data_IF_771156649660
#
_entry.id   IF_771156649660
#
_cell.length_a   1.000
_cell.length_b   1.000
_cell.length_c   1.000
_cell.angle_alpha   90.00
_cell.angle_beta   90.00
_cell.angle_gamma   90.00
#
_symmetry.space_group_name_H-M   'P 1'
#
loop_
_entity.id
_entity.type
_entity.pdbx_description
1 polymer ?
#
# COMPACT_ATOMS: atom_id res chain seq x y z
N UNK A 1 68.40 76.10 31.83
CA UNK A 1 67.73 76.23 32.26
C UNK A 1 66.84 75.36 31.19
N UNK A 2 66.29 73.96 31.75
CA UNK A 2 65.40 73.21 30.85
C UNK A 2 64.54 73.35 30.85
N UNK A 3 63.86 73.53 30.11
CA UNK A 3 62.10 72.75 30.03
C UNK A 3 61.63 72.20 28.23
N UNK A 4 61.74 71.60 27.62
CA UNK A 4 61.12 70.56 27.18
C UNK A 4 59.97 70.64 25.89
N UNK A 5 60.22 70.13 24.52
CA UNK A 5 59.34 69.80 24.06
C UNK A 5 57.54 69.34 24.09
N UNK A 6 57.02 69.38 23.04
CA UNK A 6 56.22 68.51 23.14
C UNK A 6 55.79 68.86 21.43
N UNK A 7 55.41 67.88 20.44
CA UNK A 7 54.66 68.07 19.10
C UNK A 7 53.61 67.34 18.77
N UNK A 8 52.51 68.37 18.27
CA UNK A 8 51.47 67.56 17.65
C UNK A 8 51.02 67.56 16.47
N UNK A 9 51.07 66.72 15.65
CA UNK A 9 50.92 66.02 14.24
C UNK A 9 49.11 66.01 13.86
N UNK A 10 48.53 66.94 13.34
CA UNK A 10 47.56 67.03 13.19
C UNK A 10 47.37 65.67 11.66
N UNK A 11 46.21 65.01 11.61
CA UNK A 11 45.57 64.20 11.16
C UNK A 11 44.50 65.13 10.32
N UNK A 12 44.08 65.19 8.87
CA UNK A 12 42.76 64.68 7.93
C UNK A 12 42.55 65.83 7.05
N UNK A 13 42.61 65.59 5.83
CA UNK A 13 41.66 65.94 5.04
C UNK A 13 42.00 65.30 3.35
N UNK A 14 41.71 63.88 3.31
CA UNK A 14 40.17 63.60 2.44
C UNK A 14 40.59 64.46 1.06
N UNK A 15 40.83 63.22 0.19
CA UNK A 15 39.99 63.63 -1.36
C UNK A 15 40.96 62.94 -2.44
N UNK A 16 40.89 61.67 -3.20
CA UNK A 16 40.49 61.13 -4.47
C UNK A 16 39.87 60.17 -4.57
N UNK A 17 39.03 60.68 -5.32
CA UNK A 17 37.69 60.12 -6.09
C UNK A 17 38.73 58.69 -6.76
N UNK A 18 38.22 57.56 -6.92
CA UNK A 18 38.01 56.40 -7.36
C UNK A 18 36.76 55.80 -7.80
N UNK A 19 35.85 56.24 -9.59
CA UNK A 19 34.99 55.71 -9.80
C UNK A 19 35.67 53.88 -9.57
N UNK A 20 34.63 53.17 -9.56
CA UNK A 20 35.20 51.61 -10.44
C UNK A 20 33.78 50.72 -10.16
N UNK A 21 33.35 50.54 -11.40
CA UNK A 21 31.89 49.56 -11.47
C UNK A 21 32.78 48.41 -11.12
N UNK A 22 31.83 47.83 -10.30
CA UNK A 22 31.67 46.59 -9.74
C UNK A 22 30.02 46.48 -9.33
N UNK A 23 29.47 45.56 -9.98
CA UNK A 23 28.15 45.12 -9.51
C UNK A 23 28.36 43.78 -8.34
N UNK A 24 28.76 45.12 -7.27
CA UNK A 24 28.95 44.50 -5.86
C UNK A 24 27.69 44.00 -5.56
N UNK A 25 27.82 42.92 -5.10
CA UNK A 25 26.49 41.88 -4.30
C UNK A 25 26.94 43.11 -2.74
N UNK A 26 25.80 43.89 -2.25
CA UNK A 26 26.03 44.25 -0.87
C UNK A 26 26.75 43.70 -0.25
N UNK A 27 27.63 44.77 0.47
CA UNK A 27 28.06 43.90 1.69
C UNK A 27 27.43 43.65 2.46
N UNK A 28 27.36 42.43 3.02
CA UNK A 28 26.39 41.32 3.98
C UNK A 28 26.21 42.78 5.12
N UNK A 29 25.12 42.95 5.71
CA UNK A 29 24.49 43.49 7.04
C UNK A 29 25.69 43.13 8.40
N UNK A 30 26.16 43.65 8.34
CA UNK A 30 27.67 43.68 10.15
C UNK A 30 26.04 42.91 10.86
N UNK A 31 24.81 43.80 11.43
CA UNK A 31 24.19 42.87 12.40
C UNK A 31 24.32 41.38 11.83
N UNK A 32 23.15 40.68 10.65
CA UNK A 32 23.15 39.61 10.40
C UNK A 32 24.81 38.70 10.35
N UNK A 33 25.93 39.31 9.88
CA UNK A 33 26.79 38.69 10.57
C UNK A 33 27.33 38.26 11.76
N UNK A 34 27.30 39.49 12.37
CA UNK A 34 26.99 38.93 14.28
C UNK A 34 26.10 37.82 14.32
N UNK A 35 24.78 37.97 13.96
CA UNK A 35 23.99 37.09 14.35
C UNK A 35 24.35 35.71 13.68
N UNK A 36 24.90 35.44 13.04
CA UNK A 36 25.15 34.18 12.31
C UNK A 36 26.89 33.65 13.43
N UNK A 37 27.41 34.51 13.68
CA UNK A 37 28.78 33.96 14.43
C UNK A 37 28.64 33.72 15.40
N UNK A 38 27.28 34.08 16.50
CA UNK A 38 27.05 33.92 17.34
C UNK A 38 26.21 32.51 18.09
N UNK A 39 25.48 31.99 16.81
CA UNK A 39 24.76 30.77 16.44
C UNK A 39 26.59 29.72 15.88
N UNK A 40 27.13 30.12 14.78
CA UNK A 40 28.31 29.24 14.43
C UNK A 40 29.49 29.09 16.06
N UNK A 41 29.23 30.29 16.92
CA UNK A 41 30.18 29.71 17.73
C UNK A 41 29.54 28.62 19.66
N UNK A 42 28.59 28.63 19.06
CA UNK A 42 27.75 27.45 19.72
C UNK A 42 28.44 26.78 20.18
N UNK A 43 28.94 26.09 21.29
CA UNK A 43 29.41 24.83 22.06
C UNK A 43 28.54 23.92 21.50
N UNK A 44 28.65 22.59 21.30
CA UNK A 44 27.84 21.23 21.15
C UNK A 44 27.74 20.77 22.30
N UNK A 45 26.67 20.76 23.05
CA UNK A 45 26.04 20.12 24.65
C UNK A 45 26.84 18.64 24.48
N UNK A 46 26.99 17.84 23.63
CA UNK A 46 27.72 16.77 23.79
C UNK A 46 29.12 16.35 23.64
N UNK A 47 29.81 17.40 23.11
CA UNK A 47 30.62 17.69 22.72
C UNK A 47 31.51 19.19 22.73
N UNK A 48 32.46 19.54 23.71
CA UNK A 48 32.60 20.64 24.74
C UNK A 48 34.03 21.31 23.58
N UNK A 49 34.36 20.31 22.74
CA UNK A 49 35.72 20.25 22.14
C UNK A 49 35.58 21.19 20.51
N UNK A 50 34.23 21.49 20.20
CA UNK A 50 34.19 21.71 19.08
C UNK A 50 32.69 22.73 19.13
N UNK A 51 32.67 23.56 17.65
CA UNK A 51 31.50 24.87 17.42
C UNK A 51 30.61 24.07 16.82
N UNK A 52 29.56 24.56 16.56
CA UNK A 52 28.42 24.53 15.88
C UNK A 52 28.88 24.23 13.99
N UNK A 53 29.20 25.91 14.32
CA UNK A 53 29.56 25.97 13.23
C UNK A 53 30.61 25.42 12.52
N UNK A 54 32.09 24.88 13.16
CA UNK A 54 32.82 23.79 13.28
C UNK A 54 32.56 22.39 12.56
N UNK A 55 31.48 21.93 12.96
CA UNK A 55 30.66 20.92 12.69
C UNK A 55 29.51 20.59 11.67
N UNK A 56 28.63 21.87 11.07
CA UNK A 56 27.90 22.09 10.27
C UNK A 56 28.97 22.59 9.00
N UNK A 57 29.66 23.63 8.85
CA UNK A 57 30.51 23.90 7.80
C UNK A 57 31.34 22.88 7.15
N UNK A 58 31.37 21.46 8.45
CA UNK A 58 32.94 20.96 7.49
C UNK A 58 32.03 19.61 7.45
N UNK A 59 30.57 19.20 7.20
CA UNK A 59 30.19 17.74 7.28
C UNK A 59 30.33 17.23 5.98
N UNK A 60 30.55 16.11 5.62
CA UNK A 60 31.38 15.18 4.41
C UNK A 60 29.76 14.92 3.33
N UNK A 61 28.64 15.06 3.81
CA UNK A 61 27.29 15.28 3.14
C UNK A 61 26.75 16.15 2.96
N UNK A 62 27.32 17.40 3.35
CA UNK A 62 26.87 18.58 2.68
C UNK A 62 27.95 19.39 1.93
N UNK A 63 28.44 19.89 0.64
CA UNK A 63 29.55 20.33 -0.42
C UNK A 63 29.27 21.88 -0.12
N UNK A 64 28.05 22.20 0.49
CA UNK A 64 27.84 24.24 0.18
C UNK A 64 27.08 24.52 1.48
N UNK A 65 27.44 24.38 2.37
CA UNK A 65 26.80 24.93 3.58
C UNK A 65 26.92 26.71 3.43
N UNK A 66 25.08 27.03 3.05
CA UNK A 66 24.78 28.58 3.49
C UNK A 66 24.08 29.03 4.80
N UNK A 67 24.79 29.78 4.85
CA UNK A 67 24.21 30.81 6.35
C UNK A 67 23.50 32.09 6.38
N UNK A 68 22.21 32.25 6.64
CA UNK A 68 21.60 33.69 6.21
C UNK A 68 20.66 33.98 7.57
N UNK A 69 20.07 34.89 7.43
CA UNK A 69 19.20 35.96 8.08
C UNK A 69 18.05 35.49 7.98
N UNK A 70 17.07 35.52 8.83
CA UNK A 70 15.52 35.94 8.26
C UNK A 70 14.44 36.16 9.43
N UNK A 71 13.34 36.82 9.18
CA UNK A 71 12.24 37.18 10.35
C UNK A 71 11.12 36.04 9.86
N UNK A 72 10.24 35.36 10.69
CA UNK A 72 9.60 34.68 10.55
C UNK A 72 8.01 35.43 10.80
N UNK A 73 7.35 35.07 10.41
CA UNK A 73 5.69 35.75 10.66
C UNK A 73 5.51 35.99 12.28
N UNK A 74 5.98 36.31 13.10
CA UNK A 74 6.14 36.68 14.55
C UNK A 74 6.70 37.40 14.89
N UNK A 75 8.02 37.92 13.59
CA UNK A 75 8.64 39.50 14.08
C UNK A 75 10.45 38.37 14.37
N UNK A 76 10.16 37.39 14.83
CA UNK A 76 11.72 36.73 14.94
C UNK A 76 12.98 37.00 14.41
N UNK A 77 14.00 37.05 14.66
CA UNK A 77 14.69 37.26 14.18
C UNK A 77 15.85 36.00 14.33
N UNK A 78 16.07 35.23 13.16
CA UNK A 78 16.44 33.89 12.74
C UNK A 78 17.68 33.53 11.97
N UNK A 79 18.51 32.72 12.55
CA UNK A 79 19.58 32.32 11.63
C UNK A 79 19.00 30.88 11.17
N UNK A 80 19.13 30.85 10.02
CA UNK A 80 18.92 29.45 9.39
C UNK A 80 20.30 29.14 8.48
N UNK A 81 20.84 28.34 8.87
CA UNK A 81 21.55 27.18 8.19
C UNK A 81 20.76 26.25 7.20
N UNK A 82 21.42 26.46 5.73
CA UNK A 82 20.82 25.44 4.68
C UNK A 82 22.06 24.68 4.06
N UNK A 83 21.62 23.36 3.54
CA UNK A 83 22.26 22.17 3.19
C UNK A 83 21.77 21.47 2.32
N UNK A 84 22.45 21.60 1.21
CA UNK A 84 21.93 21.08 0.07
C UNK A 84 22.10 19.25 -0.30
N UNK A 85 21.67 18.84 -1.18
CA UNK A 85 22.27 17.54 -0.87
C UNK A 85 22.20 17.02 -2.18
N UNK A 86 22.30 18.31 -3.63
CA UNK A 86 22.63 18.31 -4.67
C UNK A 86 23.91 17.01 -5.30
N UNK A 87 24.96 16.89 -3.98
CA UNK A 87 26.24 16.30 -4.56
C UNK A 87 25.80 14.70 -5.57
N UNK A 88 26.18 14.84 -6.49
CA UNK A 88 25.95 13.58 -6.95
C UNK A 88 25.86 12.23 -6.68
N UNK A 89 26.98 12.23 -5.94
CA UNK A 89 26.71 10.84 -5.12
C UNK A 89 25.82 10.50 -3.73
N UNK A 90 25.33 11.82 -3.38
CA UNK A 90 24.00 11.39 -2.75
C UNK A 90 22.61 11.38 -3.44
N UNK A 91 22.69 12.41 -4.62
CA UNK A 91 21.61 12.11 -5.39
C UNK A 91 21.24 10.71 -6.20
N UNK A 92 22.34 9.92 -6.57
CA UNK A 92 22.96 8.74 -6.92
C UNK A 92 22.02 7.69 -5.81
N UNK A 93 22.32 7.90 -4.64
CA UNK A 93 22.27 7.67 -3.39
C UNK A 93 20.20 7.06 -3.45
N UNK A 94 19.65 8.45 -3.60
CA UNK A 94 18.61 8.91 -3.01
C UNK A 94 17.55 8.11 -4.40
N UNK A 95 18.55 8.67 -6.06
CA UNK A 95 17.57 8.29 -6.89
C UNK A 95 17.26 6.35 -6.86
N UNK A 96 18.85 5.89 -6.67
CA UNK A 96 18.90 4.16 -6.27
C UNK A 96 17.43 3.49 -5.75
N UNK A 97 17.29 4.67 -4.59
CA UNK A 97 16.36 4.19 -3.84
C UNK A 97 15.35 4.47 -4.00
N UNK A 98 14.64 5.62 -4.68
CA UNK A 98 13.66 5.87 -5.42
C UNK A 98 12.83 4.61 -6.24
N UNK A 99 14.12 4.68 -7.17
CA UNK A 99 13.71 3.40 -8.45
C UNK A 99 13.89 2.31 -7.73
N UNK A 100 14.29 1.43 -6.80
CA UNK A 100 14.09 0.54 -6.47
C UNK A 100 12.54 0.22 -5.65
N UNK A 101 11.99 1.49 -5.37
CA UNK A 101 10.60 1.48 -4.73
C UNK A 101 9.43 1.36 -5.97
N UNK A 102 9.60 2.34 -7.40
CA UNK A 102 8.86 1.84 -8.30
C UNK A 102 8.58 1.19 -8.91
N UNK A 103 10.11 0.18 -9.34
CA UNK A 103 10.49 -1.17 -9.42
C UNK A 103 9.25 -2.31 -9.00
N UNK A 104 9.13 -1.59 -7.55
CA UNK A 104 9.05 -2.82 -6.86
C UNK A 104 7.21 -2.47 -6.81
N UNK A 105 7.03 -1.07 -7.20
CA UNK A 105 5.25 -1.11 -6.89
C UNK A 105 4.69 -1.17 -8.46
N UNK A 106 5.23 -0.61 -9.55
CA UNK A 106 5.25 -0.87 -10.58
C UNK A 106 5.14 -2.68 -11.09
N UNK A 107 5.83 -3.42 -10.51
CA UNK A 107 5.71 -5.27 -10.38
C UNK A 107 4.35 -5.62 -9.69
N UNK A 108 4.18 -4.90 -8.88
CA UNK A 108 3.16 -6.01 -7.99
C UNK A 108 1.97 -5.27 -8.01
N UNK A 109 1.95 -4.02 -8.86
CA UNK A 109 0.27 -3.80 -9.17
C UNK A 109 0.33 -4.17 -10.64
N UNK A 110 1.09 -4.45 -11.53
CA UNK A 110 2.01 -5.67 -12.79
C UNK A 110 0.58 -7.05 -12.91
N UNK A 111 1.37 -7.15 -11.51
CA UNK A 111 1.24 -8.65 -10.93
C UNK A 111 -0.40 -9.06 -10.49
N UNK A 112 -0.91 -7.61 -10.08
CA UNK A 112 -2.78 -7.66 -9.69
C UNK A 112 -3.37 -7.84 -11.22
N UNK A 113 -2.94 -7.10 -11.82
CA UNK A 113 -3.50 -6.60 -13.60
C UNK A 113 -3.34 -8.07 -13.77
N UNK A 114 -2.59 -8.54 -14.00
CA UNK A 114 -2.34 -9.82 -15.03
C UNK A 114 -3.09 -10.90 -13.93
N UNK A 115 -3.60 -11.10 -13.04
CA UNK A 115 -4.71 -11.93 -12.03
C UNK A 115 -5.99 -11.77 -12.53
N UNK A 116 -6.38 -10.25 -12.61
CA UNK A 116 -7.54 -9.47 -12.73
C UNK A 116 -7.65 -9.66 -14.27
N UNK A 117 -6.84 -9.70 -14.98
CA UNK A 117 -7.12 -10.34 -16.92
C UNK A 117 -6.89 -11.56 -17.02
N UNK A 118 -6.74 -12.13 -16.29
CA UNK A 118 -6.71 -13.78 -16.42
C UNK A 118 -7.70 -14.45 -15.87
N UNK A 119 -8.57 -13.90 -15.24
CA UNK A 119 -9.58 -14.26 -14.40
C UNK A 119 -10.36 -14.81 -15.81
N UNK A 120 -11.35 -16.09 -15.08
CA UNK A 120 -12.59 -16.64 -15.65
C UNK A 120 -13.70 -16.74 -14.87
N UNK A 121 -15.11 -16.66 -15.36
CA UNK A 121 -16.26 -16.69 -14.74
C UNK A 121 -16.23 -17.90 -14.13
N UNK A 122 -15.87 -19.17 -14.97
CA UNK A 122 -15.70 -20.06 -14.05
C UNK A 122 -14.94 -20.53 -12.81
N UNK A 123 -14.16 -19.56 -12.55
CA UNK A 123 -13.16 -19.72 -10.92
C UNK A 123 -13.58 -19.00 -10.08
N UNK A 124 -15.07 -18.29 -10.50
CA UNK A 124 -15.75 -17.51 -9.42
C UNK A 124 -16.72 -18.53 -8.53
N UNK A 125 -16.13 -17.83 -7.31
CA UNK A 125 -17.30 -19.15 -6.43
C UNK A 125 -18.65 -18.26 -6.20
N UNK A 126 -19.54 -19.27 -6.49
CA UNK A 126 -21.05 -18.48 -6.85
C UNK A 126 -21.89 -19.08 -5.33
N UNK A 127 -22.69 -17.92 -4.79
CA UNK A 127 -23.48 -18.74 -3.46
C UNK A 127 -23.95 -19.82 -3.86
N UNK A 128 -24.51 -20.10 -5.40
CA UNK A 128 -25.67 -21.02 -5.58
C UNK A 128 -25.15 -22.04 -6.56
N UNK A 129 -23.43 -22.37 -6.75
CA UNK A 129 -22.87 -23.37 -7.35
C UNK A 129 -23.10 -24.51 -6.91
N UNK A 130 -22.57 -24.56 -5.23
CA UNK A 130 -22.89 -26.28 -4.32
C UNK A 130 -24.56 -26.55 -4.71
N UNK A 131 -25.49 -25.49 -4.42
CA UNK A 131 -26.95 -25.81 -5.03
C UNK A 131 -26.87 -26.26 -6.49
N UNK A 132 -27.04 -26.12 -7.45
CA UNK A 132 -26.31 -26.61 -8.58
C UNK A 132 -26.37 -27.38 -8.91
N UNK A 133 -24.95 -27.86 -8.64
CA UNK A 133 -24.19 -29.17 -8.51
C UNK A 133 -25.24 -30.27 -7.86
N UNK A 134 -25.53 -30.25 -6.79
CA UNK A 134 -26.43 -30.94 -5.81
C UNK A 134 -27.67 -31.36 -6.72
N UNK A 135 -28.17 -30.74 -7.03
CA UNK A 135 -29.76 -30.25 -7.74
C UNK A 135 -29.81 -31.32 -9.23
N UNK A 136 -28.22 -30.71 -9.82
CA UNK A 136 -28.24 -31.63 -11.26
C UNK A 136 -27.65 -32.84 -10.53
N UNK A 137 -27.45 -33.29 -9.58
CA UNK A 137 -26.89 -34.63 -9.63
C UNK A 137 -27.92 -35.20 -9.09
N UNK A 138 -28.91 -34.31 -8.05
CA UNK A 138 -30.23 -35.38 -8.00
C UNK A 138 -31.27 -35.83 -8.73
N UNK A 139 -31.40 -34.60 -10.16
CA UNK A 139 -32.33 -34.26 -11.08
C UNK A 139 -31.99 -35.78 -12.26
N UNK A 140 -30.34 -36.05 -12.50
CA UNK A 140 -29.90 -36.86 -12.98
C UNK A 140 -30.17 -38.38 -12.43
N UNK A 141 -29.75 -38.67 -11.09
CA UNK A 141 -30.12 -39.85 -10.74
C UNK A 141 -32.19 -39.81 -10.92
N UNK A 142 -32.55 -39.11 -10.30
CA UNK A 142 -34.32 -39.07 -10.41
C UNK A 142 -34.65 -39.44 -12.07
N UNK A 143 -33.78 -39.21 -13.19
CA UNK A 143 -33.70 -39.48 -14.49
C UNK A 143 -33.46 -40.88 -14.84
N UNK A 144 -32.71 -41.32 -14.26
CA UNK A 144 -31.74 -42.76 -14.56
C UNK A 144 -32.83 -43.58 -13.74
N UNK A 145 -33.64 -43.57 -12.64
CA UNK A 145 -34.14 -44.78 -11.57
C UNK A 145 -35.45 -44.31 -12.06
N UNK A 146 -35.99 -43.15 -12.91
CA UNK A 146 -37.41 -43.08 -13.68
C UNK A 146 -37.34 -44.27 -15.08
N UNK A 147 -36.12 -44.40 -15.34
CA UNK A 147 -36.21 -45.30 -16.11
C UNK A 147 -36.60 -47.15 -16.00
N UNK A 148 -36.73 -47.37 -14.54
CA UNK A 148 -36.74 -48.72 -14.27
C UNK A 148 -38.28 -48.94 -13.60
N UNK A 149 -38.82 -49.93 -13.74
CA UNK A 149 -40.12 -50.80 -12.99
C UNK A 149 -39.52 -51.03 -11.13
N UNK A 150 -39.93 -49.73 -10.60
CA UNK A 150 -39.90 -50.22 -9.58
C UNK A 150 -41.40 -51.34 -8.62
N UNK A 151 -42.09 -51.40 -9.06
CA UNK A 151 -43.27 -51.76 -8.84
C UNK A 151 -43.22 -53.39 -7.77
N UNK A 152 -41.99 -53.76 -7.91
CA UNK A 152 -41.88 -55.17 -7.15
C UNK A 152 -41.41 -54.96 -5.56
N UNK A 153 -40.66 -53.35 -5.45
CA UNK A 153 -39.94 -52.45 -3.98
C UNK A 153 -41.17 -52.14 -3.81
N UNK A 154 -42.22 -50.71 -4.28
CA UNK A 154 -43.28 -50.38 -3.36
C UNK A 154 -43.75 -51.13 -2.32
N UNK A 155 -44.32 -52.17 -2.45
CA UNK A 155 -44.80 -52.37 -1.05
C UNK A 155 -43.88 -52.79 0.19
N UNK A 156 -42.80 -52.98 -0.23
CA UNK A 156 -41.59 -53.61 0.94
C UNK A 156 -40.84 -52.07 1.16
N UNK A 157 -41.02 -51.15 0.81
CA UNK A 157 -39.87 -49.59 1.43
C UNK A 157 -41.28 -48.64 2.25
N UNK A 158 -40.30 -48.43 3.29
CA UNK A 158 -40.91 -47.38 4.32
C UNK A 158 -39.79 -46.06 4.36
N UNK A 159 -40.28 -44.96 3.90
CA UNK A 159 -39.52 -43.39 3.83
C UNK A 159 -39.51 -42.83 4.82
N UNK A 160 -40.47 -43.76 5.65
CA UNK A 160 -40.50 -42.93 7.60
C UNK A 160 -40.02 -44.07 8.60
N UNK A 161 -39.34 -44.96 8.29
CA UNK A 161 -38.24 -45.63 8.65
C UNK A 161 -39.20 -46.88 9.60
N UNK A 162 -40.60 -46.88 9.32
CA UNK A 162 -41.47 -48.45 9.51
C UNK A 162 -41.07 -49.48 10.01
N UNK A 163 -40.71 -49.92 10.78
CA UNK A 163 -39.77 -51.45 11.21
C UNK A 163 -40.91 -52.50 10.56
N UNK A 164 -42.03 -52.39 9.87
CA UNK A 164 -43.11 -53.43 8.98
C UNK A 164 -42.79 -53.96 8.10
N UNK A 165 -41.70 -52.77 7.71
CA UNK A 165 -41.33 -53.18 5.71
C UNK A 165 -39.73 -53.71 5.93
N UNK A 166 -39.81 -54.44 4.82
CA UNK A 166 -38.26 -54.92 4.92
C UNK A 166 -36.80 -54.03 4.31
N UNK A 167 -37.60 -52.80 3.82
CA UNK A 167 -37.03 -52.11 3.04
C UNK A 167 -36.88 -50.81 3.81
N UNK A 168 -36.06 -50.33 3.96
CA UNK A 168 -36.18 -48.56 4.14
C UNK A 168 -35.56 -47.11 3.41
N UNK A 169 -35.43 -46.40 2.43
CA UNK A 169 -35.57 -45.84 1.64
C UNK A 169 -35.05 -44.13 2.66
N UNK A 170 -33.73 -43.86 2.91
CA UNK A 170 -33.49 -42.51 3.27
C UNK A 170 -32.07 -41.70 2.48
N UNK A 171 -32.02 -41.36 2.15
CA UNK A 171 -31.07 -39.79 1.85
C UNK A 171 -30.60 -40.98 0.04
N UNK A 172 -31.58 -40.76 -0.39
CA UNK A 172 -31.89 -41.63 -1.42
C UNK A 172 -31.22 -43.43 -1.95
N UNK A 173 -30.83 -43.92 -0.63
CA UNK A 173 -30.23 -44.95 -0.09
C UNK A 173 -31.25 -46.10 0.02
N UNK A 174 -31.54 -47.32 -0.51
CA UNK A 174 -32.14 -48.06 0.07
C UNK A 174 -31.37 -49.28 0.82
N UNK A 175 -31.81 -49.61 2.17
CA UNK A 175 -31.45 -50.04 3.46
C UNK A 175 -32.29 -51.03 3.58
N UNK A 176 -31.66 -52.68 3.53
CA UNK A 176 -32.65 -53.72 3.78
C UNK A 176 -31.95 -54.23 5.56
N UNK A 177 -33.46 -54.28 6.19
CA UNK A 177 -33.37 -54.84 7.48
C UNK A 177 -33.54 -55.99 8.01
N UNK A 178 -34.16 -56.95 6.85
CA UNK A 178 -34.69 -58.21 6.97
C UNK A 178 -34.11 -58.92 5.15
N UNK A 179 -32.62 -59.25 4.73
CA UNK A 179 -32.33 -59.29 3.53
C UNK A 179 -32.66 -60.97 2.94
N UNK A 180 -32.82 -61.79 3.95
CA UNK A 180 -33.50 -63.30 3.81
C UNK A 180 -35.03 -63.42 3.29
N UNK A 181 -35.42 -62.28 3.42
CA UNK A 181 -37.37 -62.49 3.41
C UNK A 181 -37.38 -61.68 2.03
N UNK A 182 -36.16 -60.89 0.90
CA UNK A 182 -35.77 -60.41 -0.09
C UNK A 182 -36.51 -61.27 -1.16
N UNK A 183 -37.21 -61.59 -2.02
CA UNK A 183 -36.95 -62.24 -3.51
C UNK A 183 -35.66 -62.08 -4.21
N UNK A 184 -35.05 -62.90 -4.90
CA UNK A 184 -33.86 -62.44 -5.84
C UNK A 184 -34.08 -61.23 -6.85
N UNK A 185 -35.31 -61.32 -7.73
CA UNK A 185 -35.75 -60.09 -8.08
C UNK A 185 -35.29 -59.00 -6.99
N UNK A 186 -36.19 -58.88 -5.92
CA UNK A 186 -35.85 -57.52 -5.16
C UNK A 186 -35.10 -57.32 -4.81
N UNK A 187 -33.75 -58.34 -4.49
CA UNK A 187 -32.27 -58.22 -4.16
C UNK A 187 -31.65 -57.72 -5.22
N UNK A 188 -31.91 -57.92 -6.51
CA UNK A 188 -31.64 -57.04 -7.80
C UNK A 188 -31.69 -55.50 -8.26
N UNK A 189 -33.17 -55.05 -8.05
CA UNK A 189 -33.70 -54.33 -7.77
C UNK A 189 -32.87 -53.62 -6.67
N UNK A 190 -32.59 -53.90 -5.87
CA UNK A 190 -32.09 -52.76 -4.11
C UNK A 190 -30.80 -52.66 -5.38
N UNK A 191 -29.91 -53.45 -5.14
CA UNK A 191 -28.45 -53.38 -5.91
C UNK A 191 -27.88 -52.15 -7.16
N UNK A 192 -29.44 -52.57 -7.98
CA UNK A 192 -29.50 -51.29 -9.09
C UNK A 192 -29.52 -49.96 -8.65
N UNK A 193 -30.57 -49.99 -7.64
CA UNK A 193 -31.24 -48.73 -7.29
C UNK A 193 -29.86 -47.81 -6.85
N UNK A 194 -28.95 -48.68 -5.94
CA UNK A 194 -28.10 -48.33 -4.70
C UNK A 194 -26.95 -48.34 -5.77
N UNK A 195 -26.77 -48.79 -6.95
CA UNK A 195 -25.36 -48.50 -7.64
C UNK A 195 -26.02 -47.01 -8.35
N UNK A 196 -27.13 -46.34 -9.17
CA UNK A 196 -27.23 -45.24 -9.05
C UNK A 196 -26.72 -44.32 -8.40
N UNK A 197 -27.26 -44.72 -6.99
CA UNK A 197 -27.24 -43.03 -5.51
C UNK A 197 -25.53 -43.36 -5.00
N UNK A 198 -25.19 -44.54 -5.34
CA UNK A 198 -24.20 -44.74 -4.76
C UNK A 198 -23.23 -43.56 -4.38
N UNK A 199 -22.73 -42.72 -5.17
CA UNK A 199 -22.22 -41.33 -4.73
C UNK A 199 -23.12 -39.93 -4.53
N UNK A 200 -24.17 -40.58 -3.80
CA UNK A 200 -24.75 -39.36 -2.63
C UNK A 200 -23.75 -39.22 -1.33
N UNK A 201 -24.08 -38.02 -0.89
CA UNK A 201 -22.95 -38.07 0.16
C UNK A 201 -23.91 -37.75 1.23
N UNK A 202 -23.68 -37.51 2.25
CA UNK A 202 -24.15 -37.57 3.56
C UNK A 202 -25.02 -35.71 3.14
N UNK A 203 -26.28 -36.07 3.92
CA UNK A 203 -27.31 -34.80 3.69
C UNK A 203 -28.08 -34.77 2.22
N UNK A 204 -27.33 -35.51 0.85
CA UNK A 204 -28.11 -35.78 0.08
C UNK A 204 -28.74 -36.20 -0.37
N UNK A 205 -29.95 -36.68 -1.24
CA UNK A 205 -30.78 -37.46 -1.77
C UNK A 205 -32.03 -37.62 -1.55
N UNK A 206 -32.76 -35.96 -0.71
CA UNK A 206 -33.73 -35.66 0.04
C UNK A 206 -35.27 -35.73 -1.23
N UNK A 207 -34.55 -35.23 -2.26
CA UNK A 207 -35.44 -35.14 -3.23
C UNK A 207 -35.70 -36.42 -4.21
N UNK A 208 -34.55 -37.11 -4.19
CA UNK A 208 -34.81 -38.69 -4.70
C UNK A 208 -36.10 -39.82 -3.63
N UNK A 209 -35.84 -39.22 -2.22
CA UNK A 209 -36.27 -39.85 -1.19
C UNK A 209 -38.27 -39.63 -1.54
N UNK A 210 -38.33 -38.12 -1.99
CA UNK A 210 -39.59 -37.44 -2.44
C UNK A 210 -40.19 -38.04 -3.76
N UNK A 211 -39.34 -37.80 -4.21
CA UNK A 211 -39.64 -38.24 -5.70
C UNK A 211 -40.62 -40.21 -5.95
N UNK A 212 -39.74 -41.17 -5.08
CA UNK A 212 -40.20 -42.25 -4.49
C UNK A 212 -41.60 -42.23 -4.21
N UNK A 213 -41.23 -41.48 -2.83
CA UNK A 213 -42.70 -41.31 -2.38
C UNK A 213 -44.13 -41.42 -3.37
N UNK A 214 -43.64 -39.48 -3.85
CA UNK A 214 -44.90 -39.29 -5.19
C UNK A 214 -43.90 -38.67 -6.09
N UNK A 215 -44.05 -38.98 -6.99
CA UNK A 215 -43.18 -39.03 -8.17
C UNK A 215 -43.91 -37.56 -9.25
N UNK A 216 -45.00 -37.25 -8.35
CA UNK A 216 -45.95 -35.96 -8.88
C UNK A 216 -45.43 -34.69 -8.72
N UNK A 217 -45.10 -33.88 -10.03
CA UNK A 217 -44.13 -32.56 -9.67
C UNK A 217 -42.83 -32.60 -9.32
N UNK A 218 -42.42 -33.53 -8.62
CA UNK A 218 -41.10 -33.85 -8.17
C UNK A 218 -39.77 -32.96 -9.31
N UNK A 219 -39.37 -33.68 -10.48
CA UNK A 219 -38.77 -33.48 -11.56
C UNK A 219 -38.94 -32.53 -11.76
N UNK A 220 -40.10 -31.56 -12.38
CA UNK A 220 -40.60 -30.25 -12.81
C UNK A 220 -39.68 -28.73 -11.68
N UNK A 221 -40.51 -29.71 -10.23
CA UNK A 221 -39.65 -28.57 -10.01
C UNK A 221 -38.15 -28.19 -9.02
N UNK A 222 -37.61 -29.61 -9.69
CA UNK A 222 -36.00 -29.55 -9.29
C UNK A 222 -35.18 -28.81 -10.72
N UNK A 223 -36.31 -29.26 -12.13
CA UNK A 223 -36.06 -28.46 -13.31
C UNK A 223 -36.13 -26.72 -13.22
N UNK A 224 -37.15 -26.46 -12.67
CA UNK A 224 -37.59 -24.91 -12.20
C UNK A 224 -36.20 -24.42 -11.19
N UNK A 225 -35.87 -25.17 -10.03
CA UNK A 225 -35.56 -24.66 -8.74
C UNK A 225 -33.93 -24.74 -9.42
N UNK A 226 -33.23 -26.01 -10.85
CA UNK A 226 -32.01 -25.89 -11.07
C UNK A 226 -31.90 -24.12 -12.42
N UNK A 227 -33.06 -24.23 -13.03
CA UNK A 227 -33.34 -23.08 -14.01
C UNK A 227 -33.00 -22.21 -13.16
N UNK A 228 -33.65 -21.44 -12.13
CA UNK A 228 -33.77 -20.27 -11.05
C UNK A 228 -32.36 -19.53 -10.50
N UNK A 229 -31.45 -20.96 -10.13
CA UNK A 229 -30.49 -20.96 -9.56
C UNK A 229 -29.35 -20.87 -10.66
N UNK A 230 -29.72 -21.46 -11.33
CA UNK A 230 -28.96 -20.90 -13.32
C UNK A 230 -28.83 -19.61 -13.40
N UNK A 231 -29.98 -18.96 -13.13
CA UNK A 231 -29.96 -17.59 -13.46
C UNK A 231 -29.79 -16.40 -12.68
N UNK A 232 -29.86 -16.67 -11.40
CA UNK A 232 -28.71 -15.84 -10.62
C UNK A 232 -27.84 -16.75 -10.24
N UNK A 233 -26.94 -17.47 -10.92
CA UNK A 233 -25.39 -17.44 -11.01
C UNK A 233 -25.10 -16.88 -12.36
N UNK A 234 -25.83 -16.95 -13.59
CA UNK A 234 -25.53 -15.87 -14.47
C UNK A 234 -25.08 -14.71 -14.45
N UNK A 235 -26.52 -13.87 -13.54
CA UNK A 235 -26.52 -12.30 -12.63
C UNK A 235 -24.86 -12.43 -12.31
N UNK A 236 -24.47 -13.03 -11.16
CA UNK A 236 -23.34 -13.36 -10.50
C UNK A 236 -21.98 -13.44 -11.16
N UNK A 237 -22.11 -14.10 -12.31
CA UNK A 237 -21.00 -13.81 -13.34
C UNK A 237 -21.04 -12.41 -13.90
N UNK A 238 -22.38 -11.97 -14.30
CA UNK A 238 -21.57 -10.88 -15.19
C UNK A 238 -21.34 -9.40 -14.33
N UNK A 239 -21.93 -9.53 -12.53
CA UNK A 239 -21.48 -8.35 -11.82
C UNK A 239 -20.17 -8.75 -11.44
N UNK A 240 -19.30 -9.93 -11.51
CA UNK A 240 -17.96 -10.16 -10.93
C UNK A 240 -17.16 -9.56 -12.46
N UNK A 241 -17.52 -9.91 -13.64
CA UNK A 241 -17.22 -9.70 -14.44
C UNK A 241 -17.19 -8.00 -15.07
N UNK A 242 -17.94 -7.56 -14.85
CA UNK A 242 -18.32 -5.79 -14.97
C UNK A 242 -17.44 -5.89 -13.47
N UNK A 243 -16.84 -6.13 -12.54
CA UNK A 243 -16.11 -5.44 -11.58
C UNK A 243 -14.77 -5.62 -12.07
N UNK A 244 -14.35 -6.62 -12.25
CA UNK A 244 -13.70 -7.33 -13.07
C UNK A 244 -12.99 -6.09 -14.10
N UNK A 245 -13.62 -5.48 -14.90
CA UNK A 245 -13.16 -4.52 -16.05
C UNK A 245 -13.13 -2.92 -15.91
N UNK A 246 -13.99 -3.00 -14.30
CA UNK A 246 -13.33 -2.10 -13.54
C UNK A 246 -12.01 -1.58 -13.03
N UNK A 247 -11.80 -3.04 -12.25
CA UNK A 247 -10.15 -2.87 -11.61
C UNK A 247 -9.18 -2.77 -12.72
N UNK A 248 -9.63 -3.69 -13.40
CA UNK A 248 -8.75 -3.93 -14.69
C UNK A 248 -8.26 -2.41 -15.39
N UNK A 249 -9.27 -1.56 -15.67
CA UNK A 249 -9.50 0.10 -16.19
C UNK A 249 -8.68 1.24 -14.85
N UNK A 250 -9.23 0.71 -13.57
CA UNK A 250 -8.37 1.55 -12.52
C UNK A 250 -6.55 1.11 -12.48
N UNK A 251 -6.59 -0.64 -12.39
CA UNK A 251 -5.30 -0.38 -12.60
C UNK A 251 -4.66 0.03 -13.41
N UNK A 252 -5.50 -0.14 -15.31
CA UNK A 252 -4.19 -0.13 -16.44
C UNK A 252 -3.82 1.46 -15.85
N UNK A 253 -5.22 2.42 -15.60
CA UNK A 253 -4.84 3.97 -15.41
C UNK A 253 -3.59 4.19 -14.05
N UNK A 254 -3.40 3.52 -12.84
CA UNK A 254 -2.84 3.55 -11.73
C UNK A 254 -1.25 3.31 -12.20
N UNK A 255 -1.12 2.40 -13.55
CA UNK A 255 0.51 1.39 -13.72
C UNK A 255 1.02 3.03 -14.42
N UNK A 256 -0.03 3.66 -15.95
CA UNK A 256 0.42 4.56 -16.43
C UNK A 256 0.62 6.14 -15.46
N UNK A 257 -0.13 6.47 -14.59
CA UNK A 257 0.12 7.62 -13.87
C UNK A 257 1.05 6.97 -13.01
N UNK A 258 1.86 6.00 -12.33
CA UNK A 258 3.14 5.37 -11.94
C UNK A 258 4.48 5.70 -13.02
N UNK A 259 4.08 5.07 -13.75
CA UNK A 259 5.10 5.17 -14.97
C UNK A 259 5.36 6.79 -15.93
N UNK A 260 4.33 7.56 -15.47
CA UNK A 260 4.93 9.26 -15.87
C UNK A 260 5.17 9.63 -14.53
N UNK A 261 5.24 9.82 -13.47
CA UNK A 261 5.85 10.04 -11.82
C UNK A 261 7.21 9.14 -11.83
N UNK A 262 7.19 8.06 -12.07
CA UNK A 262 8.79 7.32 -12.57
C UNK A 262 9.87 8.36 -13.34
N UNK A 263 9.01 8.85 -14.57
CA UNK A 263 9.77 9.19 -15.72
C UNK A 263 10.20 10.87 -14.79
N UNK A 264 9.74 11.07 -14.34
CA UNK A 264 9.44 12.50 -13.60
C UNK A 264 10.59 12.76 -12.14
N UNK A 265 10.69 11.47 -12.03
CA UNK A 265 11.17 11.08 -10.27
C UNK A 265 12.47 11.64 -10.20
N UNK A 266 13.56 12.39 -11.32
CA UNK A 266 14.70 12.18 -11.29
C UNK A 266 15.49 13.74 -11.11
N UNK A 267 14.36 14.48 -11.50
CA UNK A 267 14.74 15.95 -11.19
C UNK A 267 14.35 16.74 -10.22
N UNK A 268 14.93 16.32 -8.90
CA UNK A 268 15.01 16.80 -8.03
C UNK A 268 16.01 17.68 -7.22
N UNK A 269 15.76 18.43 -6.37
CA UNK A 269 16.57 19.06 -4.97
C UNK A 269 16.24 18.56 -3.68
N UNK A 270 16.83 18.33 -2.96
CA UNK A 270 16.31 17.63 -1.45
C UNK A 270 17.84 18.86 -0.98
N UNK A 271 17.27 19.93 0.25
CA UNK A 271 17.59 20.81 0.63
C UNK A 271 17.41 20.75 2.72
N UNK A 272 18.09 20.56 3.14
CA UNK A 272 18.24 20.75 4.39
C UNK A 272 18.25 21.92 5.09
N UNK A 273 17.35 22.23 5.82
CA UNK A 273 17.20 23.93 6.59
C UNK A 273 17.20 22.99 8.54
N UNK A 274 18.11 24.39 9.04
CA UNK A 274 18.19 24.12 10.71
C UNK A 274 17.82 25.75 10.80
N UNK A 275 17.35 25.91 12.16
CA UNK A 275 16.64 27.90 12.09
C UNK A 275 17.06 27.43 14.36
N UNK A 276 17.86 28.94 14.22
CA UNK A 276 18.09 29.56 15.17
C UNK A 276 17.26 30.76 15.77
N UNK A 277 16.86 30.99 16.51
CA UNK A 277 16.22 32.10 17.03
C UNK A 277 17.62 33.35 17.62
N UNK A 278 17.35 34.11 17.61
CA UNK A 278 18.59 35.11 17.86
C UNK A 278 17.67 36.58 18.82
N UNK A 279 16.22 36.55 18.78
CA UNK A 279 16.14 37.60 19.31
C UNK A 279 16.32 37.65 20.71
N UNK A 280 16.30 36.47 21.39
CA UNK A 280 17.11 36.20 22.85
C UNK A 280 18.07 36.62 22.58
N UNK A 281 18.99 36.84 24.38
CA UNK A 281 20.28 37.07 25.30
C UNK A 281 21.10 35.78 24.24
N UNK A 282 20.53 34.66 24.27
CA UNK A 282 21.22 33.26 23.63
C UNK A 282 20.34 33.16 22.22
N UNK A 283 21.34 32.44 21.33
CA UNK A 283 20.58 31.71 20.60
C UNK A 283 20.18 30.17 20.66
N UNK A 284 18.36 30.04 20.33
CA UNK A 284 17.47 28.88 20.65
C UNK A 284 17.55 28.33 19.63
N UNK A 285 17.76 27.22 19.36
CA UNK A 285 17.25 25.95 18.38
C UNK A 285 15.89 25.96 18.19
N UNK A 286 15.42 26.04 16.86
CA UNK A 286 14.03 26.04 16.61
C UNK A 286 12.99 24.73 16.28
N UNK A 287 14.49 24.03 15.32
CA UNK A 287 14.13 22.66 14.60
C UNK A 287 14.51 23.08 13.31
N UNK A 288 14.32 21.73 12.22
CA UNK A 288 14.73 21.81 10.87
C UNK A 288 13.73 21.09 10.18
N UNK A 289 13.68 21.21 8.75
CA UNK A 289 12.64 20.55 7.69
C UNK A 289 13.71 20.53 6.74
N UNK A 290 13.15 19.57 6.03
CA UNK A 290 13.43 19.05 4.50
C UNK A 290 12.92 19.60 3.36
N UNK A 291 13.46 20.23 2.41
CA UNK A 291 12.66 20.86 1.56
C UNK A 291 12.68 19.61 0.17
N UNK A 292 11.78 19.84 -0.57
CA UNK A 292 11.60 19.06 -1.89
C UNK A 292 11.84 20.47 -2.95
N UNK A 293 12.65 20.35 -3.81
CA UNK A 293 13.01 21.01 -5.14
C UNK A 293 12.33 20.39 -5.96
N UNK A 294 11.54 20.74 -6.85
CA UNK A 294 11.18 19.93 -8.10
C UNK A 294 10.99 20.84 -9.30
N UNK A 295 10.89 20.69 -10.46
CA UNK A 295 9.34 21.35 -12.13
C UNK A 295 8.30 22.14 -11.44
N UNK A 296 7.78 21.38 -10.11
CA UNK A 296 6.24 22.07 -9.73
C UNK A 296 6.71 23.08 -8.72
N UNK A 297 8.25 23.71 -8.03
CA UNK A 297 8.44 24.39 -7.33
C UNK A 297 9.13 23.61 -5.60
N UNK A 298 8.81 23.88 -4.65
CA UNK A 298 9.54 24.03 -3.69
C UNK A 298 8.46 23.94 -2.54
N UNK A 299 8.87 22.68 -1.82
CA UNK A 299 7.50 22.35 -1.02
C UNK A 299 8.39 21.25 0.05
N UNK A 300 7.74 21.18 1.22
CA UNK A 300 7.84 20.48 2.54
C UNK A 300 8.20 18.98 2.24
N UNK A 301 9.50 18.26 2.62
CA UNK A 301 9.66 16.92 2.21
C UNK A 301 9.39 16.17 3.55
N UNK A 302 8.54 15.45 3.70
CA UNK A 302 7.72 14.37 5.01
C UNK A 302 8.52 13.23 4.79
N UNK A 303 9.83 12.93 5.59
CA UNK A 303 10.21 11.59 5.48
C UNK A 303 9.47 10.73 6.17
N UNK A 304 9.63 9.14 5.35
CA UNK A 304 9.21 8.39 5.85
C UNK A 304 10.28 7.16 6.72
N UNK A 305 9.87 6.36 7.53
CA UNK A 305 10.14 5.32 8.10
C UNK A 305 10.33 4.00 7.28
N UNK A 306 11.58 3.61 6.90
CA UNK A 306 11.62 2.56 5.85
C UNK A 306 11.09 1.12 6.46
N UNK A 307 10.80 1.01 8.52
CA UNK A 307 10.71 0.39 9.09
C UNK A 307 9.14 0.18 9.71
N UNK A 308 8.72 1.40 9.89
CA UNK A 308 6.92 1.50 10.24
C UNK A 308 6.46 1.87 9.12
N UNK A 309 6.80 2.50 8.28
CA UNK A 309 6.28 3.19 6.94
C UNK A 309 5.30 4.15 7.21
N UNK A 310 6.12 4.57 8.22
CA UNK A 310 5.11 6.46 8.70
C UNK A 310 6.07 6.93 8.56
N UNK A 311 5.02 8.44 8.41
CA UNK A 311 5.95 10.17 8.61
C UNK A 311 6.97 10.16 9.97
N UNK A 312 8.19 10.49 9.69
CA UNK A 312 9.18 10.95 10.71
C UNK A 312 9.16 12.54 10.81
N UNK A 313 8.46 12.52 12.06
CA UNK A 313 8.76 14.27 12.70
C UNK A 313 10.47 14.79 13.03
N UNK A 314 11.64 14.56 12.14
CA UNK A 314 12.79 14.86 13.07
C UNK A 314 12.86 16.25 13.39
N UNK A 315 11.91 17.22 13.29
CA UNK A 315 12.21 18.51 13.38
C UNK A 315 13.18 19.23 14.42
N UNK A 316 13.30 18.87 15.87
CA UNK A 316 13.85 18.82 16.85
C UNK A 316 15.31 17.82 16.74
N UNK A 317 15.35 16.59 16.35
CA UNK A 317 16.19 15.99 16.50
C UNK A 317 16.95 15.39 15.31
N UNK A 318 16.86 16.27 13.69
CA UNK A 318 17.47 16.85 13.21
C UNK A 318 19.36 16.97 13.59
N UNK A 319 19.01 17.78 14.42
CA UNK A 319 20.33 18.64 15.01
C UNK A 319 21.23 17.41 15.46
N UNK A 320 20.32 16.39 16.43
CA UNK A 320 21.19 15.31 17.02
C UNK A 320 21.58 14.29 16.25
N UNK A 321 21.18 13.85 14.74
CA UNK A 321 21.38 13.09 14.37
C UNK A 321 22.44 13.45 13.15
N UNK A 322 22.41 14.87 12.87
CA UNK A 322 24.03 15.47 12.33
C UNK A 322 25.50 15.11 13.21
N UNK A 323 24.89 15.21 14.53
CA UNK A 323 26.44 15.04 15.46
C UNK A 323 26.37 13.73 15.67
N UNK A 324 24.77 12.66 15.17
CA UNK A 324 26.02 11.78 15.28
C UNK A 324 26.01 10.53 14.24
N UNK A 325 26.40 11.88 13.43
CA UNK A 325 26.92 11.04 12.45
C UNK A 325 26.18 10.61 11.37
N UNK A 326 24.53 10.31 11.42
CA UNK A 326 23.72 9.60 11.31
C UNK A 326 23.06 9.88 9.72
N UNK A 327 23.05 11.16 9.28
CA UNK A 327 22.90 11.76 8.05
C UNK A 327 23.27 11.00 6.67
N UNK A 328 24.22 10.67 7.35
CA UNK A 328 25.05 10.00 6.27
C UNK A 328 24.66 8.03 6.02
N UNK A 329 24.30 7.73 6.84
CA UNK A 329 23.90 6.41 7.14
C UNK A 329 22.56 5.97 5.77
N UNK A 330 22.41 4.32 5.48
CA UNK A 330 21.46 4.25 4.32
C UNK A 330 20.36 4.03 5.37
N UNK A 331 19.57 3.94 6.24
CA UNK A 331 18.88 4.59 6.71
C UNK A 331 18.33 6.13 6.86
N UNK A 332 19.29 6.13 6.91
CA UNK A 332 18.74 8.35 6.34
C UNK A 332 18.40 8.48 5.34
N UNK A 333 19.11 8.44 4.22
CA UNK A 333 18.96 8.55 2.66
C UNK A 333 17.86 7.66 2.52
N UNK A 334 17.61 6.33 3.15
CA UNK A 334 16.45 5.32 2.82
C UNK A 334 15.32 6.32 3.11
N UNK A 335 15.07 6.64 4.41
CA UNK A 335 14.10 7.68 4.98
C UNK A 335 13.88 8.81 3.88
N UNK A 336 14.80 10.00 3.00
CA UNK A 336 14.43 10.45 2.32
C UNK A 336 14.15 9.97 1.13
N UNK A 337 14.74 8.87 0.48
CA UNK A 337 13.90 8.25 -0.86
C UNK A 337 12.75 7.66 -0.73
N UNK A 338 12.10 7.20 0.64
CA UNK A 338 10.94 7.16 0.51
C UNK A 338 9.90 7.89 1.20
N UNK A 339 10.45 9.21 1.70
CA UNK A 339 9.83 10.69 1.37
C UNK A 339 9.47 10.86 0.55
N UNK A 340 10.44 11.06 -0.66
CA UNK A 340 10.61 11.86 -1.96
C UNK A 340 9.75 10.38 -2.82
N UNK A 341 9.69 9.65 -2.71
CA UNK A 341 8.74 8.29 -3.35
C UNK A 341 7.37 9.03 -2.99
N UNK A 342 6.87 9.15 -1.82
CA UNK A 342 5.62 9.31 -0.78
C UNK A 342 5.36 10.68 -1.44
N UNK A 343 5.84 11.59 -1.46
CA UNK A 343 5.83 12.95 -2.00
C UNK A 343 5.51 12.92 -3.94
N UNK A 344 6.15 12.33 -4.68
CA UNK A 344 5.89 12.00 -5.85
C UNK A 344 4.69 11.64 -6.48
N UNK A 345 4.08 10.63 -5.63
CA UNK A 345 2.94 9.45 -6.02
C UNK A 345 1.84 10.36 -4.97
N UNK A 346 1.97 11.13 -4.20
CA UNK A 346 1.27 11.68 -3.44
C UNK A 346 -0.71 11.87 -3.98
N UNK A 347 -0.73 12.60 -5.05
CA UNK A 347 -1.66 12.69 -5.56
C UNK A 347 -2.42 11.39 -6.80
N UNK A 348 -1.58 10.59 -6.69
CA UNK A 348 -2.00 8.71 -7.72
C UNK A 348 -3.08 8.43 -6.71
N UNK A 349 -4.39 7.89 -7.08
CA UNK A 349 -5.43 7.27 -6.35
C UNK A 349 -4.84 5.90 -6.63
N UNK A 350 -4.89 5.07 -5.75
CA UNK A 350 -5.01 3.51 -5.24
C UNK A 350 -6.07 3.20 -5.81
N UNK A 351 -6.45 2.08 -6.65
CA UNK A 351 -7.50 1.07 -6.10
C UNK A 351 -8.08 0.43 -5.48
N UNK A 352 -8.72 0.44 -4.64
CA UNK A 352 -9.37 -1.10 -3.66
C UNK A 352 -9.55 -1.87 -4.73
N UNK A 353 -8.61 -3.20 -5.07
CA UNK A 353 -8.82 -3.98 -5.68
C UNK A 353 -8.72 -5.59 -4.85
N UNK A 354 -9.78 -6.36 -5.24
CA UNK A 354 -9.90 -7.44 -4.24
C UNK A 354 -10.20 -8.38 -4.90
N UNK A 355 -8.54 -9.32 -5.31
CA UNK A 355 -8.32 -10.52 -6.11
C UNK A 355 -9.13 -11.48 -5.16
N UNK A 356 -9.89 -11.39 -4.51
CA UNK A 356 -10.27 -12.57 -3.85
C UNK A 356 -11.42 -12.65 -4.33
N UNK A 357 -12.41 -11.80 -4.66
CA UNK A 357 -13.97 -12.07 -5.05
C UNK A 357 -13.90 -11.94 -6.32
N UNK A 358 -12.87 -12.27 -7.27
CA UNK A 358 -12.76 -13.20 -8.52
C UNK A 358 -12.97 -14.44 -8.77
#
# INVERSE_FOLDING_TARGET
MMKTRFTAVLLSALLLTACDNSDSTPAPDPRQQQEILSVKQLIYPYDRTVTLGGILDNRPDCIDPEWDTLTDDKGRELVRYRCDYTTAAAVNQINQQVEARYQRVLRDYTGILTKVTKWKPADMRTRTGANIEQTEKELGMIKTLSGYDWSPLRSEISTNNDHSFNLSLSGGKLWSRQPAKLTGEQKALVEQWNAVTEPLLYGQGSDIDRWFEDSSGVISALEKKLTDLKAVQAEEYLKGDNRRREDESALTRLLAELEAAHAEAKDWRITQELYWSVTGPDPVFMGGKFLVSDHTGQNELVPYSPVTRGPIRRGTEMLADIYGDKTGTDFYRNMLAFGLYMYQVKDIKVPSVNTLSY
#
